data_IF_718808964424
#
_entry.id   IF_718808964424
#
_cell.length_a   1.000
_cell.length_b   1.000
_cell.length_c   1.000
_cell.angle_alpha   90.00
_cell.angle_beta   90.00
_cell.angle_gamma   90.00
#
_symmetry.space_group_name_H-M   'P 1'
#
loop_
_entity.id
_entity.type
_entity.pdbx_description
1 polymer ?
#
# COMPACT_ATOMS: atom_id res chain seq x y z
N UNK A 1 8.24 -19.42 -11.81
CA UNK A 1 8.34 -18.00 -11.71
C UNK A 1 7.22 -16.98 -11.10
N UNK A 2 7.17 -16.68 -10.13
CA UNK A 2 6.40 -15.86 -8.95
C UNK A 2 6.12 -14.65 -9.44
N UNK A 3 4.80 -14.44 -9.27
CA UNK A 3 4.08 -12.77 -10.25
C UNK A 3 4.92 -11.81 -9.33
N UNK A 4 4.27 -10.74 -9.56
CA UNK A 4 4.19 -9.24 -8.90
C UNK A 4 3.57 -9.80 -7.95
N UNK A 5 3.59 -9.26 -6.88
CA UNK A 5 2.20 -8.91 -5.65
C UNK A 5 1.22 -7.68 -5.86
N UNK A 6 0.68 -7.86 -6.18
CA UNK A 6 -0.35 -6.45 -6.53
C UNK A 6 -1.45 -6.17 -5.45
N UNK A 7 -1.98 -5.52 -4.52
CA UNK A 7 -2.96 -5.61 -3.52
C UNK A 7 -4.35 -5.57 -4.11
N UNK A 8 -5.64 -5.77 -3.55
CA UNK A 8 -6.89 -5.51 -4.30
C UNK A 8 -7.57 -4.59 -2.70
N UNK A 9 -8.48 -3.84 -2.94
CA UNK A 9 -9.69 -3.37 -2.46
C UNK A 9 -9.92 -4.67 -0.90
N UNK A 10 -9.95 -3.94 0.50
CA UNK A 10 -9.79 -4.89 1.26
C UNK A 10 -9.14 -5.97 1.69
N UNK A 11 -7.42 -5.42 1.08
CA UNK A 11 -6.38 -6.42 1.74
C UNK A 11 -5.96 -5.76 2.52
N UNK A 12 -5.44 -6.44 3.73
CA UNK A 12 -4.45 -5.87 4.51
C UNK A 12 -2.80 -6.08 4.66
N UNK A 13 -1.57 -4.76 4.16
CA UNK A 13 -0.93 -5.12 3.56
C UNK A 13 0.07 -3.90 4.52
N UNK A 14 1.15 -4.64 4.98
CA UNK A 14 2.28 -3.76 5.71
C UNK A 14 2.91 -3.23 4.36
N UNK A 15 3.07 -1.52 5.39
CA UNK A 15 3.78 -0.37 4.34
C UNK A 15 4.61 0.31 5.26
N UNK A 16 5.83 0.99 4.97
CA UNK A 16 6.75 1.44 5.24
C UNK A 16 6.40 3.07 5.50
N UNK A 17 6.11 3.64 5.85
CA UNK A 17 6.06 5.51 6.64
C UNK A 17 7.42 5.67 6.19
N UNK A 18 8.49 5.60 6.43
CA UNK A 18 9.65 6.28 6.94
C UNK A 18 10.29 6.50 5.18
N UNK A 19 11.01 7.71 5.41
CA UNK A 19 11.08 8.66 6.72
C UNK A 19 9.87 9.81 6.71
N UNK A 20 9.56 10.04 8.02
CA UNK A 20 8.29 10.98 8.36
C UNK A 20 9.07 12.54 8.57
N UNK A 21 8.00 13.33 8.20
CA UNK A 21 8.38 14.66 8.37
C UNK A 21 7.05 15.12 9.64
N UNK A 22 7.75 15.81 11.03
CA UNK A 22 6.71 16.38 11.93
C UNK A 22 6.05 15.13 12.99
N UNK A 23 5.06 15.58 12.63
CA UNK A 23 3.99 14.71 13.67
C UNK A 23 3.02 13.33 12.66
N UNK A 24 3.87 13.11 11.65
CA UNK A 24 3.04 12.13 11.06
C UNK A 24 3.82 10.66 11.05
N UNK A 25 2.74 9.79 10.92
CA UNK A 25 2.54 8.14 11.26
C UNK A 25 3.83 7.75 10.54
N UNK A 26 4.78 7.16 11.37
CA UNK A 26 6.03 6.50 10.70
C UNK A 26 6.25 5.09 11.09
N UNK A 27 7.20 4.30 10.34
CA UNK A 27 7.40 3.25 10.70
C UNK A 27 6.80 2.22 9.89
N UNK A 28 7.23 0.69 9.82
CA UNK A 28 6.14 -0.26 9.60
C UNK A 28 4.37 0.00 10.30
N UNK A 29 3.43 0.07 9.43
CA UNK A 29 2.37 0.05 9.93
C UNK A 29 1.28 -1.18 9.05
N UNK A 30 0.09 -1.44 9.48
CA UNK A 30 -0.64 -2.10 8.42
C UNK A 30 -1.34 -1.17 8.19
N UNK A 31 -1.72 -1.23 6.48
CA UNK A 31 -2.86 -0.19 6.20
C UNK A 31 -4.10 -1.36 5.69
N UNK A 32 -5.04 -0.50 5.38
CA UNK A 32 -6.40 -1.69 4.37
C UNK A 32 -6.12 -0.73 3.20
N UNK A 33 -6.39 -1.82 2.44
CA UNK A 33 -6.20 -0.89 0.49
C UNK A 33 -7.87 -0.48 -0.13
N UNK A 34 -7.53 0.64 -0.26
CA UNK A 34 -8.96 1.04 -0.58
C UNK A 34 -9.53 0.85 -2.06
N UNK A 35 -8.32 1.31 -2.61
CA UNK A 35 -8.15 1.83 -4.71
C UNK A 35 -8.43 -0.38 -5.23
N UNK A 36 -9.11 -0.59 -6.18
CA UNK A 36 -9.17 -1.35 -6.58
C UNK A 36 -7.77 -1.80 -7.79
N UNK A 37 -7.74 -3.58 -7.77
CA UNK A 37 -6.65 -4.18 -8.58
C UNK A 37 -6.17 -3.56 -9.69
N UNK A 38 -7.53 -3.06 -10.44
CA UNK A 38 -7.20 -2.71 -11.98
C UNK A 38 -6.36 -1.41 -12.03
N UNK A 39 -6.66 -0.61 -11.14
CA UNK A 39 -6.11 0.72 -11.26
C UNK A 39 -4.35 0.62 -10.11
N UNK A 40 -4.28 -0.30 -9.13
CA UNK A 40 -2.86 -0.67 -8.80
C UNK A 40 -2.08 -1.14 -9.65
N UNK A 41 -2.22 -2.27 -10.80
CA UNK A 41 -1.72 -3.11 -11.43
C UNK A 41 -1.35 -2.10 -12.43
N UNK A 42 -2.16 -1.35 -12.76
CA UNK A 42 -2.11 -0.07 -14.32
C UNK A 42 -1.19 0.75 -13.84
N UNK A 43 -1.03 1.20 -12.59
CA UNK A 43 -0.64 2.78 -12.12
C UNK A 43 0.58 2.54 -11.70
N UNK A 44 0.66 1.22 -10.51
CA UNK A 44 1.64 1.15 -9.55
C UNK A 44 1.44 1.79 -8.08
N UNK A 45 0.51 2.49 -8.13
CA UNK A 45 0.13 3.24 -6.84
C UNK A 45 -1.00 2.73 -6.28
N UNK A 46 -1.04 2.80 -4.70
CA UNK A 46 -1.84 2.38 -3.94
C UNK A 46 -2.77 3.63 -3.11
N UNK A 47 -3.77 3.80 -3.06
CA UNK A 47 -4.98 4.49 -2.08
C UNK A 47 -5.24 3.71 -1.03
N UNK A 48 -4.67 3.93 0.43
CA UNK A 48 -4.99 3.26 1.42
C UNK A 48 -5.82 4.06 2.34
#
# INVERSE_FOLDING_TARGET
>A
MVSRFVPDSGDIIWIDFDPVTGHEQGGHRPAVMLSPFAYNNKVGLLLL
#
